data_IF_248918886198
#
_entry.id   IF_248918886198
#
_cell.length_a   1.000
_cell.length_b   1.000
_cell.length_c   1.000
_cell.angle_alpha   90.00
_cell.angle_beta   90.00
_cell.angle_gamma   90.00
#
_symmetry.space_group_name_H-M   'P 1'
#
loop_
_entity.id
_entity.type
_entity.pdbx_description
1 polymer ?
#
# COMPACT_ATOMS: atom_id res chain seq x y z
N UNK A 1 -15.31 2.26 -17.80
CA UNK A 1 -16.23 2.81 -16.94
C UNK A 1 -16.05 1.57 -16.16
N UNK A 2 -16.02 1.98 -14.61
CA UNK A 2 -16.35 1.36 -13.48
C UNK A 2 -17.49 0.88 -13.42
N UNK A 3 -18.21 -0.63 -13.84
CA UNK A 3 -19.33 -1.17 -14.28
C UNK A 3 -20.20 -1.68 -12.75
N UNK A 4 -19.64 -1.46 -11.81
CA UNK A 4 -20.16 -2.37 -10.19
C UNK A 4 -19.89 -1.16 -9.17
N UNK A 5 -20.69 -0.84 -8.57
CA UNK A 5 -20.88 0.19 -7.10
C UNK A 5 -20.32 -1.34 -6.12
N UNK A 6 -20.51 -2.40 -6.42
CA UNK A 6 -19.65 -3.23 -5.29
C UNK A 6 -19.25 -4.69 -6.32
N UNK A 7 -18.49 -4.82 -5.39
CA UNK A 7 -17.72 -6.67 -6.37
C UNK A 7 -17.96 -7.84 -5.01
N UNK A 8 -19.02 -8.61 -5.63
CA UNK A 8 -19.23 -10.02 -4.31
C UNK A 8 -17.77 -10.37 -3.45
N UNK A 9 -17.98 -10.78 -2.62
CA UNK A 9 -16.99 -11.31 -1.11
C UNK A 9 -16.29 -12.15 -1.87
N UNK A 10 -16.76 -13.21 -2.59
CA UNK A 10 -16.10 -13.99 -3.39
C UNK A 10 -15.06 -13.84 -4.84
N UNK A 11 -15.72 -12.91 -5.46
CA UNK A 11 -14.75 -12.22 -6.42
C UNK A 11 -13.66 -11.37 -6.61
N UNK A 12 -13.82 -10.57 -4.79
CA UNK A 12 -13.13 -10.05 -4.35
C UNK A 12 -11.78 -10.83 -3.79
N UNK A 13 -12.56 -11.92 -3.05
CA UNK A 13 -11.48 -12.27 -2.73
C UNK A 13 -11.06 -13.37 -3.37
N UNK A 14 -10.76 -13.82 -5.03
CA UNK A 14 -10.48 -14.39 -6.19
C UNK A 14 -9.38 -13.42 -6.52
N UNK A 15 -9.56 -12.12 -7.09
CA UNK A 15 -8.59 -10.73 -7.18
C UNK A 15 -7.73 -10.81 -6.23
N UNK A 16 -7.76 -10.67 -5.29
CA UNK A 16 -6.93 -10.81 -3.89
C UNK A 16 -5.89 -11.71 -4.05
N UNK A 17 -5.83 -12.82 -4.18
CA UNK A 17 -5.25 -14.19 -4.57
C UNK A 17 -4.59 -14.25 -5.94
N UNK A 18 -5.26 -13.74 -6.83
CA UNK A 18 -4.96 -13.62 -8.40
C UNK A 18 -3.68 -12.10 -8.26
N UNK A 19 -3.57 -11.87 -7.08
CA UNK A 19 -2.86 -10.64 -7.47
C UNK A 19 -1.37 -10.48 -6.20
N UNK A 20 -1.55 -11.36 -5.73
CA UNK A 20 -0.25 -11.89 -4.58
C UNK A 20 0.66 -11.12 -5.19
N UNK A 21 1.10 -11.50 -6.47
CA UNK A 21 2.46 -10.71 -6.81
C UNK A 21 2.61 -9.07 -7.26
N UNK A 22 1.15 -8.68 -6.40
CA UNK A 22 1.47 -6.87 -6.37
C UNK A 22 1.78 -6.37 -7.91
N UNK A 23 3.22 -5.60 -7.40
CA UNK A 23 3.90 -4.54 -8.82
C UNK A 23 4.42 -5.61 -9.72
N UNK A 24 4.27 -6.69 -9.67
CA UNK A 24 4.80 -7.21 -10.60
C UNK A 24 3.61 -7.65 -11.40
N UNK A 25 2.34 -7.81 -10.68
CA UNK A 25 1.50 -8.67 -11.22
C UNK A 25 0.80 -7.31 -12.55
N UNK A 26 0.20 -7.87 -14.00
CA UNK A 26 0.05 -6.87 -14.53
C UNK A 26 -1.37 -6.69 -14.09
N UNK A 27 -2.71 -7.79 -13.70
CA UNK A 27 -3.67 -7.61 -13.23
C UNK A 27 -3.86 -6.63 -11.85
N UNK A 28 -2.50 -6.71 -11.06
CA UNK A 28 -2.66 -6.02 -9.67
C UNK A 28 -2.65 -4.06 -10.29
N UNK A 29 -1.77 -4.49 -11.13
CA UNK A 29 -1.49 -2.43 -11.83
C UNK A 29 -2.90 -1.79 -12.64
N UNK A 30 -3.25 -2.93 -13.37
CA UNK A 30 -4.70 -2.89 -13.96
C UNK A 30 -6.36 -2.66 -13.06
N UNK A 31 -5.89 -3.09 -12.16
CA UNK A 31 -6.91 -3.36 -11.07
C UNK A 31 -6.91 -2.08 -9.82
N UNK A 32 -5.39 -1.74 -9.83
CA UNK A 32 -5.87 -0.87 -8.76
C UNK A 32 -5.23 0.71 -9.91
N UNK A 33 -5.54 0.78 -10.76
CA UNK A 33 -6.02 2.25 -11.53
C UNK A 33 -7.17 1.97 -12.05
N UNK A 34 -8.05 1.35 -11.73
CA UNK A 34 -9.41 1.23 -11.45
C UNK A 34 -10.11 1.83 -10.88
N UNK A 35 -9.34 1.72 -9.20
CA UNK A 35 -9.97 2.05 -7.74
C UNK A 35 -9.12 2.72 -7.32
N UNK A 36 -9.88 3.44 -6.16
CA UNK A 36 -9.18 4.47 -5.12
C UNK A 36 -8.12 3.70 -3.97
N UNK A 37 -7.32 4.18 -3.69
CA UNK A 37 -6.91 3.77 -2.75
C UNK A 37 -7.14 4.63 -1.08
N UNK A 38 -7.62 3.19 -0.17
CA UNK A 38 -7.97 3.42 1.37
C UNK A 38 -7.66 4.87 1.79
N UNK A 39 -6.18 4.93 2.08
CA UNK A 39 -5.45 6.05 2.32
C UNK A 39 -5.34 7.12 1.63
N UNK A 40 -5.95 7.64 1.01
CA UNK A 40 -6.14 8.85 -0.12
C UNK A 40 -7.40 9.41 0.03
N UNK A 41 -8.24 8.48 0.11
CA UNK A 41 -9.46 8.59 0.28
C UNK A 41 -10.12 9.34 1.36
N UNK A 42 -10.21 8.12 2.83
CA UNK A 42 -10.26 7.78 4.10
C UNK A 42 -9.92 9.32 4.51
N UNK A 43 -8.47 9.65 4.77
CA UNK A 43 -8.08 10.70 5.17
C UNK A 43 -8.19 11.74 5.01
N UNK A 44 -8.96 12.14 3.67
CA UNK A 44 -9.29 13.33 3.06
C UNK A 44 -10.04 14.09 4.17
N UNK A 45 -9.94 15.30 4.48
CA UNK A 45 -10.53 16.56 5.41
C UNK A 45 -11.87 16.57 4.48
N UNK A 46 -13.10 17.14 5.17
CA UNK A 46 -14.47 17.31 3.91
C UNK A 46 -13.67 18.89 3.38
N UNK A 47 -12.88 19.79 3.98
CA UNK A 47 -12.95 21.36 3.49
C UNK A 47 -11.49 20.94 2.08
N UNK A 48 -11.39 19.91 2.30
CA UNK A 48 -10.14 19.68 0.81
C UNK A 48 -11.06 18.80 -0.18
N UNK A 49 -11.09 19.83 -1.32
CA UNK A 49 -11.79 19.43 -2.61
C UNK A 49 -10.81 17.93 -3.28
N UNK A 50 -11.63 17.54 -3.72
CA UNK A 50 -11.38 16.09 -4.46
C UNK A 50 -10.41 16.17 -5.89
N UNK A 51 -10.48 17.58 -6.23
CA UNK A 51 -9.93 17.75 -7.73
C UNK A 51 -8.61 17.11 -8.12
N UNK A 52 -7.53 17.21 -7.15
CA UNK A 52 -6.45 16.85 -6.94
C UNK A 52 -6.22 15.26 -6.86
N UNK A 53 -6.99 15.00 -6.18
CA UNK A 53 -7.18 13.01 -6.10
C UNK A 53 -7.44 12.93 -7.27
N UNK A 54 -8.52 13.50 -8.02
CA UNK A 54 -8.62 12.67 -9.41
C UNK A 54 -7.76 13.26 -10.88
N UNK A 55 -7.01 14.74 -10.06
CA UNK A 55 -5.64 14.87 -11.26
C UNK A 55 -5.27 14.05 -11.08
N UNK A 56 -4.42 13.21 -10.25
CA UNK A 56 -3.30 12.71 -9.69
C UNK A 56 -3.44 11.05 -10.51
N UNK A 57 -4.82 10.96 -9.52
CA UNK A 57 -5.16 9.06 -10.21
C UNK A 57 -5.53 9.08 -11.70
N UNK A 58 -5.51 10.05 -12.71
CA UNK A 58 -5.44 9.68 -13.79
C UNK A 58 -4.55 10.64 -14.85
N UNK A 59 -3.55 11.33 -14.24
CA UNK A 59 -1.97 11.98 -15.05
C UNK A 59 -1.04 11.88 -14.01
N UNK A 60 -1.28 11.25 -13.06
CA UNK A 60 0.67 11.48 -12.26
C UNK A 60 1.21 9.92 -13.01
N UNK A 61 2.56 10.34 -13.00
CA UNK A 61 3.60 9.58 -13.53
C UNK A 61 4.70 10.00 -13.05
N UNK A 62 4.48 10.50 -12.14
CA UNK A 62 6.03 11.20 -11.43
C UNK A 62 6.81 9.99 -10.23
N UNK A 63 7.98 9.21 -10.62
CA UNK A 63 8.70 8.84 -9.55
C UNK A 63 10.52 9.55 -9.72
N UNK A 64 10.37 9.70 -8.03
CA UNK A 64 11.45 10.24 -7.54
C UNK A 64 12.57 9.13 -7.11
N UNK A 65 13.83 9.93 -7.15
CA UNK A 65 14.92 9.00 -6.29
C UNK A 65 14.58 8.57 -5.00
N UNK A 66 13.78 9.25 -4.12
CA UNK A 66 13.35 8.55 -3.21
C UNK A 66 12.09 7.48 -3.16
N UNK A 67 11.65 7.72 -4.11
CA UNK A 67 10.21 6.44 -4.04
C UNK A 67 11.15 5.28 -4.65
N UNK A 68 11.77 5.63 -5.81
CA UNK A 68 12.56 4.40 -6.14
C UNK A 68 13.36 3.56 -4.94
N UNK A 69 14.30 4.49 -3.96
CA UNK A 69 15.00 3.62 -3.10
C UNK A 69 13.85 3.00 -2.19
N UNK A 70 12.45 3.29 -1.41
CA UNK A 70 11.56 2.91 -0.79
C UNK A 70 11.09 0.92 -1.52
N UNK A 71 11.10 1.65 -3.39
CA UNK A 71 10.38 0.64 -4.07
C UNK A 71 11.55 -0.83 -3.73
N UNK A 72 12.79 -0.22 -4.06
CA UNK A 72 13.89 -0.99 -3.92
C UNK A 72 14.32 -1.85 -2.67
N UNK A 73 14.37 -0.93 -1.81
CA UNK A 73 14.13 -1.75 -0.09
C UNK A 73 13.21 -2.13 0.49
N UNK A 74 11.68 -2.13 0.31
CA UNK A 74 10.67 -2.67 0.71
C UNK A 74 10.92 -4.48 1.24
N UNK A 75 11.38 -4.96 -0.43
CA UNK A 75 11.20 -6.59 0.07
C UNK A 75 12.49 -6.81 1.17
N UNK A 76 13.01 -6.13 1.08
CA UNK A 76 14.48 -6.43 1.69
C UNK A 76 14.13 -5.97 3.63
N UNK A 77 13.05 -4.81 3.53
CA UNK A 77 12.67 -4.52 4.99
C UNK A 77 11.59 -5.46 5.63
N UNK A 78 10.87 -5.71 4.66
CA UNK A 78 9.46 -6.70 5.00
C UNK A 78 10.38 -8.08 5.53
N UNK A 79 10.89 -8.33 4.69
CA UNK A 79 12.25 -9.71 5.27
C UNK A 79 12.72 -9.53 6.45
N UNK A 80 13.71 -8.10 6.96
CA UNK A 80 14.08 -8.02 8.10
C UNK A 80 12.91 -7.97 9.48
N UNK A 81 11.87 -7.18 8.98
CA UNK A 81 10.82 -7.54 9.80
C UNK A 81 10.19 -9.23 10.29
N UNK A 82 10.08 -9.53 9.04
CA UNK A 82 9.83 -11.00 9.77
C UNK A 82 10.68 -12.20 10.56
N UNK A 83 11.95 -11.79 10.03
CA UNK A 83 12.84 -12.23 10.87
C UNK A 83 12.99 -11.79 12.14
N UNK A 84 13.16 -10.85 12.75
CA UNK A 84 12.80 -10.12 14.03
C UNK A 84 11.31 -10.53 14.72
N UNK A 85 10.88 -10.56 14.17
CA UNK A 85 9.62 -10.92 14.84
C UNK A 85 8.82 -12.77 14.96
N UNK A 86 9.80 -13.13 14.23
CA UNK A 86 9.03 -14.69 13.67
C UNK A 86 8.05 -14.82 12.89
N UNK A 87 7.55 -13.80 11.75
CA UNK A 87 6.16 -13.51 11.27
C UNK A 87 6.46 -14.74 10.40
N UNK A 88 5.20 -15.80 10.16
CA UNK A 88 4.89 -16.37 8.92
C UNK A 88 4.70 -15.40 7.99
N UNK A 89 5.46 -15.12 6.80
CA UNK A 89 4.89 -14.06 6.14
C UNK A 89 3.69 -14.94 4.98
N UNK A 90 2.89 -14.12 4.94
CA UNK A 90 1.63 -13.87 3.97
C UNK A 90 1.31 -12.97 3.34
N UNK A 91 2.31 -12.95 1.83
CA UNK A 91 1.99 -12.14 1.00
C UNK A 91 -0.02 -12.05 0.57
N UNK A 92 -0.06 -10.79 0.23
CA UNK A 92 -1.35 -10.50 0.21
C UNK A 92 -1.36 -9.30 -1.25
N UNK A 93 -2.32 -9.79 -2.16
CA UNK A 93 -2.95 -8.93 -3.32
C UNK A 93 -3.53 -7.58 -2.66
N UNK A 94 -4.34 -7.51 -3.95
CA UNK A 94 -5.62 -6.17 -3.68
C UNK A 94 -6.78 -6.44 -3.35
N UNK A 95 -6.67 -6.23 -2.17
CA UNK A 95 -7.93 -6.00 -0.99
C UNK A 95 -9.30 -4.85 -1.97
N UNK A 96 -10.38 -4.93 -2.42
CA UNK A 96 -11.55 -4.78 -2.78
C UNK A 96 -12.49 -4.41 -1.80
N UNK A 97 -13.11 -3.12 -1.41
CA UNK A 97 -14.46 -3.37 -0.53
C UNK A 97 -15.54 -4.37 -1.53
N UNK A 98 -15.92 -5.16 -0.62
CA UNK A 98 -17.39 -5.86 -1.41
C UNK A 98 -18.45 -4.67 -1.27
N UNK A 99 -18.63 -3.99 -0.79
CA UNK A 99 -20.00 -2.72 -0.69
C UNK A 99 -19.52 -1.28 -1.66
N UNK A 100 -18.31 -1.52 -1.75
CA UNK A 100 -17.29 -0.02 -2.54
C UNK A 100 -16.41 -0.44 -3.44
N UNK A 101 -17.12 -0.67 -4.54
CA UNK A 101 -16.13 -1.55 -5.39
C UNK A 101 -14.93 -1.04 -6.18
N UNK A 102 -14.99 0.50 -6.04
CA UNK A 102 -14.24 1.86 -6.48
C UNK A 102 -12.99 2.08 -5.04
N UNK A 103 -13.08 0.94 -3.96
CA UNK A 103 -11.80 1.30 -3.06
C UNK A 103 -11.21 0.15 -2.50
N UNK A 104 -9.83 0.16 -2.83
CA UNK A 104 -9.47 -0.63 -2.24
C UNK A 104 -8.22 -0.85 -1.72
N UNK A 105 -6.99 -1.61 -1.04
CA UNK A 105 -5.94 -1.63 -0.42
C UNK A 105 -5.11 -2.62 -0.70
N UNK A 106 -3.85 -2.80 -0.50
CA UNK A 106 -2.95 -3.50 -0.26
C UNK A 106 -1.87 -3.44 0.31
N UNK A 107 -2.11 -3.46 1.64
CA UNK A 107 -0.61 -3.67 2.75
C UNK A 107 0.62 -4.36 1.64
N UNK A 108 1.45 -4.30 3.06
CA UNK A 108 2.95 -4.42 2.49
C UNK A 108 3.17 -6.19 2.76
N UNK A 109 1.97 -6.27 3.90
CA UNK A 109 1.86 -7.52 4.47
C UNK A 109 0.79 -8.26 5.60
N UNK A 110 0.73 -8.90 5.59
CA UNK A 110 -0.10 -9.70 6.41
C UNK A 110 0.45 -10.70 7.32
N UNK A 111 -0.15 -10.30 9.15
CA UNK A 111 0.12 -11.00 10.46
C UNK A 111 -0.97 -11.73 10.83
N UNK A 112 -1.04 -12.84 11.16
CA UNK A 112 -2.00 -13.70 11.05
C UNK A 112 -3.34 -13.76 10.65
N UNK A 113 -4.16 -13.10 11.34
CA UNK A 113 -5.79 -12.94 10.78
C UNK A 113 -6.11 -11.58 10.74
N UNK A 114 -5.25 -11.02 11.80
CA UNK A 114 -6.04 -9.10 12.10
C UNK A 114 -5.47 -8.43 11.86
N UNK A 115 -4.06 -9.03 11.22
CA UNK A 115 -2.93 -7.52 11.36
C UNK A 115 -2.31 -7.57 9.64
N UNK A 116 -1.78 -6.00 9.79
CA UNK A 116 -1.35 -5.97 8.63
C UNK A 116 0.71 -5.21 9.16
N UNK A 117 0.72 -5.26 7.90
CA UNK A 117 2.23 -4.95 7.60
C UNK A 117 2.27 -3.66 7.08
N UNK A 118 2.72 -2.18 7.49
CA UNK A 118 3.08 -1.67 6.47
C UNK A 118 4.51 -0.67 6.57
N UNK A 119 5.59 -1.01 5.52
CA UNK A 119 7.02 -0.57 5.56
C UNK A 119 7.17 0.71 4.95
N UNK A 120 8.23 1.37 5.27
CA UNK A 120 8.47 2.72 5.33
C UNK A 120 9.95 2.57 5.22
N UNK A 121 10.77 3.12 3.89
CA UNK A 121 12.21 3.01 3.54
C UNK A 121 12.52 4.66 3.45
N UNK A 122 12.49 5.27 4.09
CA UNK A 122 13.32 7.04 3.65
C UNK A 122 14.00 7.08 3.14
N UNK A 123 14.97 7.13 2.15
CA UNK A 123 15.88 7.46 1.67
C UNK A 123 17.08 8.26 2.48
N UNK A 124 16.59 9.48 3.40
CA UNK A 124 17.24 10.22 4.35
C UNK A 124 17.59 9.38 5.75
N UNK A 125 17.13 7.89 6.11
CA UNK A 125 17.70 6.98 6.75
C UNK A 125 18.58 6.42 6.17
N UNK A 126 18.69 5.90 5.14
CA UNK A 126 19.64 4.79 4.43
C UNK A 126 20.57 3.96 5.33
N UNK A 127 21.14 5.14 6.19
CA UNK A 127 22.53 4.88 6.52
C UNK A 127 22.66 4.89 8.19
N UNK A 128 21.17 4.94 8.68
CA UNK A 128 20.87 4.35 10.56
C UNK A 128 20.19 3.41 10.83
N UNK A 129 20.27 2.87 11.61
CA UNK A 129 19.35 1.76 12.29
C UNK A 129 17.82 2.29 12.72
N UNK A 130 17.28 1.74 12.62
CA UNK A 130 15.68 2.70 12.99
C UNK A 130 15.64 2.97 14.76
N UNK A 131 16.39 2.60 15.28
CA UNK A 131 16.78 3.26 16.70
C UNK A 131 17.41 4.57 16.99
N UNK A 132 18.90 4.75 15.64
CA UNK A 132 19.53 5.91 15.42
C UNK A 132 18.06 7.42 14.73
N UNK A 133 17.47 6.53 13.83
CA UNK A 133 16.52 7.57 12.85
C UNK A 133 15.50 8.07 13.89
N UNK A 134 14.90 6.95 14.74
CA UNK A 134 14.08 7.18 15.70
C UNK A 134 14.47 8.39 17.01
N UNK A 135 15.77 8.24 17.30
CA UNK A 135 16.68 9.07 18.04
C UNK A 135 16.64 10.87 17.87
N UNK A 136 16.74 10.46 16.11
CA UNK A 136 17.15 11.96 15.21
C UNK A 136 15.89 12.33 15.06
N UNK A 137 14.45 12.00 15.67
CA UNK A 137 13.54 12.48 15.44
C UNK A 137 13.00 12.42 13.87
N UNK A 138 13.48 11.50 12.59
CA UNK A 138 13.58 10.98 10.93
C UNK A 138 12.35 11.03 10.64
N UNK A 139 11.63 10.19 11.55
CA UNK A 139 10.22 9.85 11.43
C UNK A 139 8.81 10.71 11.59
N UNK A 140 8.35 11.79 11.12
CA UNK A 140 7.76 12.62 11.34
C UNK A 140 5.91 12.27 11.90
N UNK A 141 5.52 10.93 11.67
CA UNK A 141 4.63 10.17 11.95
C UNK A 141 4.69 9.71 13.73
N UNK A 142 5.78 9.29 14.40
CA UNK A 142 5.92 9.22 15.97
C UNK A 142 6.17 10.77 16.43
N UNK A 143 4.96 10.68 17.24
CA UNK A 143 5.00 12.10 18.00
C UNK A 143 4.21 11.20 19.39
#
# INVERSE_FOLDING_TARGET
MITGTELPSAEAATLERATTEQKNSQLWREERQKRYQTGVVCCRKESTGCQNIVKNKLYSHFLSAAMNYGQDNEDNAVRALQDSVNLKDRRCGLFVNPNIGYLAASPDGLIDDDGIVEVKCPASCKDLTSDEAIRMKKFPFWK
#
